data_IF_765702801242
#
_entry.id   IF_765702801242
#
_cell.length_a   1.000
_cell.length_b   1.000
_cell.length_c   1.000
_cell.angle_alpha   90.00
_cell.angle_beta   90.00
_cell.angle_gamma   90.00
#
_symmetry.space_group_name_H-M   'P 1'
#
loop_
_entity.id
_entity.type
_entity.pdbx_description
1 polymer ?
#
# COMPACT_ATOMS: atom_id res chain seq x y z
N UNK A 1 21.76 -3.33 -13.62
CA UNK A 1 21.28 -2.44 -12.46
C UNK A 1 19.95 -2.15 -12.45
N UNK A 2 19.68 -2.75 -11.11
CA UNK A 2 18.19 -2.46 -10.65
C UNK A 2 17.49 -1.36 -10.30
N UNK A 3 16.56 -1.00 -11.25
CA UNK A 3 16.03 0.44 -11.30
C UNK A 3 15.60 0.23 -9.90
N UNK A 4 15.81 1.06 -8.73
CA UNK A 4 15.14 1.34 -7.63
C UNK A 4 14.18 2.21 -7.78
N UNK A 5 12.63 1.09 -7.61
CA UNK A 5 11.20 2.11 -7.64
C UNK A 5 11.77 3.56 -6.97
N UNK A 6 11.34 4.57 -7.19
CA UNK A 6 11.04 5.80 -6.74
C UNK A 6 9.99 5.02 -5.40
N UNK A 7 10.68 5.60 -4.40
CA UNK A 7 9.39 5.12 -3.16
C UNK A 7 8.03 6.20 -3.92
N UNK A 8 7.38 5.65 -3.92
CA UNK A 8 5.68 6.03 -4.05
C UNK A 8 4.77 5.03 -3.58
N UNK A 9 3.44 5.69 -2.95
CA UNK A 9 2.45 5.57 -2.16
C UNK A 9 2.19 3.64 -2.54
N UNK A 10 2.28 3.24 -3.80
CA UNK A 10 2.47 1.95 -3.86
C UNK A 10 3.02 0.91 -3.35
N UNK A 11 4.22 1.33 -3.49
CA UNK A 11 5.39 0.53 -3.13
C UNK A 11 4.94 0.69 -1.09
N UNK A 12 4.76 1.61 -0.87
CA UNK A 12 4.42 1.66 1.11
C UNK A 12 3.15 0.82 1.20
N UNK A 13 2.17 0.94 0.27
CA UNK A 13 0.60 0.37 0.45
C UNK A 13 1.34 -1.72 0.26
N UNK A 14 1.94 -1.48 -0.10
CA UNK A 14 2.70 -3.06 -0.51
C UNK A 14 3.14 -3.42 0.58
N UNK A 15 3.85 -2.55 1.06
CA UNK A 15 4.86 -3.20 1.93
C UNK A 15 3.50 -3.15 3.54
N UNK A 16 2.97 -2.72 3.66
CA UNK A 16 1.92 -2.31 5.08
C UNK A 16 1.37 -3.46 4.96
N UNK A 17 0.71 -4.07 3.43
CA UNK A 17 -0.33 -5.38 3.12
C UNK A 17 0.48 -6.52 3.72
N UNK A 18 2.18 -6.19 2.98
CA UNK A 18 2.76 -7.80 3.58
C UNK A 18 3.41 -7.93 4.99
N UNK A 19 3.16 -6.28 5.68
CA UNK A 19 3.48 -6.35 7.62
C UNK A 19 2.01 -7.11 8.11
N UNK A 20 0.92 -6.68 7.76
CA UNK A 20 -0.05 -7.32 8.11
C UNK A 20 -0.38 -8.84 7.92
N UNK A 21 0.14 -9.48 6.91
CA UNK A 21 0.26 -10.78 6.37
C UNK A 21 -0.60 -10.62 5.40
N UNK A 22 -1.56 -9.30 4.92
CA UNK A 22 -2.85 -9.34 4.02
C UNK A 22 -2.35 -10.35 2.73
N UNK A 23 -3.16 -10.81 2.11
CA UNK A 23 -3.21 -11.19 0.21
C UNK A 23 -4.17 -9.90 -0.27
N UNK A 24 -3.76 -9.74 -1.50
CA UNK A 24 -3.70 -8.78 -2.41
C UNK A 24 -5.57 -9.06 -2.61
N UNK A 25 -5.82 -10.37 -2.81
CA UNK A 25 -7.03 -10.44 -2.57
C UNK A 25 -8.13 -9.95 -1.49
N UNK A 26 -7.68 -9.98 -0.24
CA UNK A 26 -8.59 -9.95 0.97
C UNK A 26 -8.44 -7.89 0.60
N UNK A 27 -7.32 -7.72 1.13
CA UNK A 27 -7.51 -6.04 0.52
C UNK A 27 -8.34 -5.50 -0.63
N UNK A 28 -8.25 -6.12 -1.81
CA UNK A 28 -8.67 -5.46 -2.77
C UNK A 28 -10.38 -5.73 -2.84
N UNK A 29 -10.80 -6.86 -2.00
CA UNK A 29 -12.10 -7.20 -1.60
C UNK A 29 -12.91 -6.02 -0.61
N UNK A 30 -12.09 -5.49 0.49
CA UNK A 30 -12.30 -4.10 1.09
C UNK A 30 -12.23 -3.06 0.49
N UNK A 31 -11.45 -2.68 -0.95
CA UNK A 31 -11.93 -1.29 -1.41
C UNK A 31 -12.81 -1.70 -2.70
N UNK A 32 -13.62 -3.30 -2.76
CA UNK A 32 -14.72 -2.97 -4.08
C UNK A 32 -13.85 -3.59 -5.45
N UNK A 33 -12.54 -4.01 -5.28
CA UNK A 33 -11.62 -4.18 -6.27
C UNK A 33 -11.49 -5.44 -6.71
N UNK A 34 -11.19 -5.86 -8.40
CA UNK A 34 -9.79 -7.01 -8.26
C UNK A 34 -8.88 -7.03 -8.12
N UNK A 35 -8.70 -7.96 -7.86
CA UNK A 35 -7.10 -8.45 -7.16
C UNK A 35 -6.14 -7.55 -7.97
N UNK A 36 -6.33 -7.95 -9.37
CA UNK A 36 -5.28 -7.19 -10.36
C UNK A 36 -5.70 -5.24 -10.28
N UNK A 37 -6.74 -4.85 -10.47
CA UNK A 37 -6.85 -3.76 -9.47
C UNK A 37 -6.49 -3.26 -8.48
N UNK A 38 -5.89 -3.86 -7.54
CA UNK A 38 -5.33 -3.81 -6.54
C UNK A 38 -3.76 -3.73 -6.70
N UNK A 39 -3.45 -4.97 -7.45
CA UNK A 39 -1.85 -4.79 -7.94
C UNK A 39 -1.58 -3.41 -8.84
N UNK A 40 -2.77 -3.04 -9.11
CA UNK A 40 -2.04 -2.17 -10.09
C UNK A 40 -1.72 -0.94 -9.51
N UNK A 41 -2.30 -0.75 -8.01
CA UNK A 41 -2.13 0.57 -7.06
C UNK A 41 -0.79 0.04 -6.34
N UNK A 42 -0.31 -1.02 -6.30
CA UNK A 42 0.66 -1.18 -5.24
C UNK A 42 2.06 -1.35 -6.41
N UNK A 43 1.85 -1.03 -7.63
CA UNK A 43 3.13 -1.31 -8.99
C UNK A 43 3.24 0.34 -9.02
N UNK A 44 1.80 0.98 -9.02
CA UNK A 44 1.79 2.62 -9.48
C UNK A 44 1.70 2.53 -10.62
N UNK A 45 0.79 1.58 -11.32
CA UNK A 45 0.34 1.41 -13.12
C UNK A 45 -0.87 2.11 -12.63
N UNK A 46 -2.01 2.14 -11.46
CA UNK A 46 -2.89 3.08 -11.89
C UNK A 46 -2.65 4.32 -10.28
N UNK A 47 -2.90 5.42 -11.12
CA UNK A 47 -3.16 6.54 -10.44
C UNK A 47 -3.70 6.94 -8.78
N UNK A 48 -2.93 7.03 -8.02
CA UNK A 48 -3.50 7.12 -6.27
C UNK A 48 -4.53 8.06 -6.43
N UNK A 49 -5.64 7.87 -6.56
CA UNK A 49 -6.85 8.99 -5.83
C UNK A 49 -6.91 9.69 -4.32
N UNK A 50 -7.05 10.77 -3.92
CA UNK A 50 -7.27 10.87 -2.37
C UNK A 50 -8.20 9.87 -1.45
N UNK A 51 -9.35 9.56 -2.40
CA UNK A 51 -10.59 8.66 -1.66
C UNK A 51 -9.76 6.92 -1.70
N UNK A 52 -9.28 6.81 -2.40
CA UNK A 52 -8.58 5.62 -2.34
C UNK A 52 -7.52 5.36 -1.45
N UNK A 53 -6.57 6.45 -1.13
CA UNK A 53 -5.56 6.57 -0.21
C UNK A 53 -6.37 6.33 0.90
N UNK A 54 -7.67 7.08 1.28
CA UNK A 54 -8.36 7.31 2.69
C UNK A 54 -9.19 5.57 2.86
N UNK A 55 -9.37 5.23 1.76
CA UNK A 55 -10.16 4.07 2.06
C UNK A 55 -8.94 2.87 2.56
N UNK A 56 -7.81 2.70 1.85
CA UNK A 56 -6.67 1.86 2.34
C UNK A 56 -5.84 2.56 3.36
N UNK A 57 -5.97 3.53 4.37
CA UNK A 57 -5.78 4.06 5.78
C UNK A 57 -7.14 3.59 6.34
N UNK A 58 -8.00 3.52 6.31
CA UNK A 58 -8.98 2.81 7.14
C UNK A 58 -8.95 1.37 7.30
N UNK A 59 -8.52 0.45 6.15
CA UNK A 59 -8.33 -1.14 6.42
C UNK A 59 -7.20 -0.89 7.04
N UNK A 60 -5.90 -0.32 7.24
CA UNK A 60 -4.92 -0.37 8.23
C UNK A 60 -5.25 0.46 9.33
N UNK A 61 -6.46 0.55 9.80
CA UNK A 61 -6.65 1.47 11.41
C UNK A 61 -5.91 2.86 11.56
N UNK A 62 -5.44 3.22 10.07
CA UNK A 62 -4.53 4.39 9.96
C UNK A 62 -5.42 5.55 9.59
N UNK A 63 -4.91 6.76 10.00
CA UNK A 63 -5.43 8.11 8.88
C UNK A 63 -4.66 8.30 7.77
N UNK A 64 -5.14 9.36 7.02
CA UNK A 64 -4.45 9.89 5.81
C UNK A 64 -3.12 10.07 5.51
N UNK A 65 -2.81 10.88 6.99
CA UNK A 65 -1.58 11.36 6.79
C UNK A 65 -0.57 10.24 7.72
N UNK A 66 -0.57 9.47 8.63
CA UNK A 66 -0.08 8.55 8.59
C UNK A 66 0.13 7.50 7.64
N UNK A 67 -0.59 6.97 6.87
CA UNK A 67 -0.43 6.14 5.50
C UNK A 67 0.72 7.20 4.69
N UNK A 68 0.52 8.49 4.37
CA UNK A 68 1.07 9.19 3.42
C UNK A 68 2.89 9.48 4.26
N UNK A 69 3.30 9.43 5.51
CA UNK A 69 4.35 9.74 6.43
C UNK A 69 4.46 8.03 6.59
N UNK A 70 3.69 7.07 6.14
CA UNK A 70 4.85 6.02 6.75
C UNK A 70 6.30 5.42 5.87
N UNK A 71 6.85 5.44 7.38
CA UNK A 71 8.29 4.17 6.49
C UNK A 71 8.38 3.26 7.38
N UNK A 72 9.19 2.25 6.82
CA UNK A 72 8.92 1.10 7.28
C UNK A 72 10.08 0.97 8.60
N UNK A 73 9.96 0.87 10.02
CA UNK A 73 11.36 1.32 10.63
C UNK A 73 12.77 -0.33 10.40
N UNK A 74 13.22 0.20 9.87
CA UNK A 74 14.34 -0.77 9.74
C UNK A 74 14.61 -1.65 10.85
N UNK A 75 13.93 -3.09 10.54
CA UNK A 75 14.02 -4.12 11.35
C UNK A 75 15.55 -4.67 10.66
N UNK A 76 16.61 -4.08 10.58
CA UNK A 76 17.86 -4.78 10.37
C UNK A 76 18.24 -4.66 11.51
N UNK A 77 18.67 -5.86 11.92
CA UNK A 77 19.24 -5.94 13.59
C UNK A 77 19.78 -4.51 14.22
N UNK A 78 19.85 -4.52 15.67
CA UNK A 78 20.96 -4.55 16.58
C UNK A 78 21.52 -5.93 17.15
#
# INVERSE_FOLDING_TARGET
MSIKNPENIGSKIKRLRVLYGYKQEYVAGQMGLSQTGYSKIETGYSKMTLEKATLIARIYDMSLVELLEWKEANTAGQ
#
